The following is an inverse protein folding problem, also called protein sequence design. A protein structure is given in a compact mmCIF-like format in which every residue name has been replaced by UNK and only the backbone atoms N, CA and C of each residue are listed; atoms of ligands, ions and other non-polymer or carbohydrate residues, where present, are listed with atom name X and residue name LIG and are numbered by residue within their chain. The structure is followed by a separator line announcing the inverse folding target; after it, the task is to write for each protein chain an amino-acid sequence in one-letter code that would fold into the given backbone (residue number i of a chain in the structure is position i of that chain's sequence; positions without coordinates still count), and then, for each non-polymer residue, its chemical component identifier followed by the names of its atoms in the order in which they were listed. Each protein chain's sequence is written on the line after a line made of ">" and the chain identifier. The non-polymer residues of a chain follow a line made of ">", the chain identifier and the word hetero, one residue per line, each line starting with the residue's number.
data_IF_993056300949
#
_entry.id   IF_993056300949
#
_cell.length_a   1.000
_cell.length_b   1.000
_cell.length_c   1.000
_cell.angle_alpha   90.00
_cell.angle_beta   90.00
_cell.angle_gamma   90.00
#
_symmetry.space_group_name_H-M   'P 1'
#
loop_
_entity.id
_entity.type
_entity.pdbx_description
1 polymer ?
#
# COMPACT_ATOMS: atom_id res chain seq x y z
N UNK A 1 -6.49 23.59 -10.59
CA UNK A 1 -6.67 22.25 -10.34
C UNK A 1 -6.42 21.74 -9.16
N UNK A 2 -7.30 22.10 -8.33
CA UNK A 2 -6.94 21.68 -6.73
C UNK A 2 -7.16 20.30 -6.39
N UNK A 3 -6.08 19.30 -5.55
CA UNK A 3 -6.04 18.34 -4.96
C UNK A 3 -5.32 18.28 -3.71
N UNK A 4 -6.63 17.78 -2.76
CA UNK A 4 -6.31 17.30 -1.35
C UNK A 4 -5.40 16.21 -1.36
N UNK A 5 -4.33 15.97 -0.81
CA UNK A 5 -4.06 14.64 0.19
C UNK A 5 -3.75 14.09 1.07
N UNK A 6 -4.02 12.92 1.80
CA UNK A 6 -3.77 12.79 2.86
C UNK A 6 -2.50 11.00 2.86
N UNK A 7 -1.76 11.35 3.55
CA UNK A 7 -0.99 9.81 3.74
C UNK A 7 0.79 10.32 2.67
N UNK A 8 1.01 11.44 2.04
CA UNK A 8 1.95 12.00 1.28
C UNK A 8 3.62 11.26 2.02
N UNK A 9 3.40 11.40 3.32
CA UNK A 9 4.56 10.78 4.21
C UNK A 9 4.68 9.18 3.54
N UNK A 10 3.71 8.16 3.50
CA UNK A 10 3.62 6.80 3.37
C UNK A 10 4.16 6.53 1.97
N UNK A 11 4.26 4.84 1.63
CA UNK A 11 4.87 4.19 0.59
C UNK A 11 4.49 4.67 -0.64
N UNK A 12 2.78 4.76 -0.48
CA UNK A 12 2.50 4.79 -1.98
C UNK A 12 1.59 6.49 -2.40
N UNK A 13 1.69 7.15 -0.98
CA UNK A 13 0.94 8.56 -1.22
C UNK A 13 1.93 9.18 -1.44
N UNK A 14 4.03 9.18 -1.22
CA UNK A 14 4.78 9.67 -1.93
C UNK A 14 4.99 9.46 -3.30
N UNK A 15 4.85 8.74 -3.68
CA UNK A 15 4.60 8.09 -4.88
C UNK A 15 3.80 8.89 -5.62
N UNK A 16 2.51 8.96 -4.97
CA UNK A 16 1.47 9.86 -5.93
C UNK A 16 1.79 11.21 -5.73
N UNK A 17 2.00 11.97 -4.71
CA UNK A 17 2.53 13.18 -4.63
C UNK A 17 3.45 13.46 -5.46
N UNK A 18 4.22 12.72 -6.13
CA UNK A 18 5.25 13.02 -7.16
C UNK A 18 5.12 12.73 -8.38
N UNK A 19 3.82 11.70 -8.57
CA UNK A 19 3.03 11.94 -10.07
C UNK A 19 1.82 13.42 -10.10
N UNK A 20 1.74 13.38 -8.87
CA UNK A 20 0.56 15.03 -9.13
C UNK A 20 1.60 16.03 -9.42
N UNK A 21 2.99 16.14 -8.54
CA UNK A 21 3.66 17.39 -8.84
C UNK A 21 4.68 17.21 -10.35
N UNK A 22 4.78 16.20 -10.85
CA UNK A 22 5.13 15.73 -12.34
C UNK A 22 4.08 16.20 -13.47
N UNK A 23 2.55 15.94 -12.76
CA UNK A 23 1.42 16.39 -13.15
C UNK A 23 1.64 17.75 -14.23
N UNK A 24 1.20 18.47 -12.44
CA UNK A 24 1.77 20.27 -12.77
C UNK A 24 2.73 20.57 -13.77
N UNK A 25 3.88 20.05 -12.84
CA UNK A 25 4.96 20.71 -13.76
C UNK A 25 5.19 20.21 -15.52
N UNK A 26 4.51 19.39 -15.89
CA UNK A 26 4.57 18.82 -17.20
C UNK A 26 3.61 19.98 -18.27
N UNK A 27 2.38 19.68 -17.44
CA UNK A 27 1.09 19.96 -17.98
C UNK A 27 1.05 21.41 -18.44
N UNK A 28 1.89 22.16 -17.54
CA UNK A 28 1.91 23.84 -17.13
C UNK A 28 0.33 24.41 -16.54
N UNK A 29 -0.69 22.79 -15.46
CA UNK A 29 -1.81 23.47 -15.03
C UNK A 29 -1.56 24.19 -13.97
N UNK A 30 -2.39 25.35 -13.86
CA UNK A 30 -2.72 25.82 -12.45
C UNK A 30 -3.03 25.02 -11.72
N UNK A 31 -2.00 24.19 -10.71
CA UNK A 31 -2.52 23.24 -9.82
C UNK A 31 -2.09 23.66 -8.77
N UNK A 32 -3.38 23.05 -7.57
CA UNK A 32 -2.32 23.02 -6.24
C UNK A 32 -2.45 21.90 -5.44
N UNK A 33 -1.75 21.51 -4.66
CA UNK A 33 -1.96 20.21 -3.63
C UNK A 33 -1.61 20.80 -2.30
N UNK A 34 -2.81 20.17 -1.59
CA UNK A 34 -2.97 20.34 -0.44
C UNK A 34 -2.37 18.74 0.33
N UNK A 35 -1.31 19.09 0.77
CA UNK A 35 -1.06 18.01 2.00
C UNK A 35 -1.57 18.07 3.22
N UNK A 36 -2.29 16.86 3.88
CA UNK A 36 -3.04 16.73 5.06
C UNK A 36 -1.75 15.75 5.54
N UNK A 37 -0.83 16.50 6.18
CA UNK A 37 0.15 15.33 7.03
C UNK A 37 0.28 16.14 8.71
N UNK A 38 0.86 14.93 9.39
CA UNK A 38 1.02 15.21 11.09
C UNK A 38 2.65 15.36 11.18
N UNK A 39 2.67 16.36 12.51
CA UNK A 39 4.11 16.21 12.85
C UNK A 39 4.61 14.63 13.01
N UNK A 40 5.73 14.42 13.60
CA UNK A 40 6.29 13.24 13.74
C UNK A 40 7.24 13.40 14.73
N UNK A 41 7.16 13.15 15.88
CA UNK A 41 8.05 13.40 17.16
C UNK A 41 8.66 14.87 16.79
N UNK A 42 9.81 15.15 16.79
CA UNK A 42 10.52 16.25 16.74
C UNK A 42 10.52 17.29 15.16
N UNK A 43 10.15 16.21 14.00
CA UNK A 43 10.01 16.81 12.68
C UNK A 43 8.40 17.39 12.48
N UNK A 44 8.93 18.32 11.84
CA UNK A 44 7.08 19.24 11.34
C UNK A 44 6.48 18.64 10.21
N UNK A 45 5.24 18.33 9.73
CA UNK A 45 4.57 18.18 8.28
C UNK A 45 5.59 18.83 7.44
N UNK A 46 6.30 19.75 7.70
CA UNK A 46 6.81 20.83 6.78
C UNK A 46 8.29 19.94 6.33
N UNK A 47 9.02 19.59 7.33
CA UNK A 47 10.25 19.19 7.64
C UNK A 47 9.90 17.64 6.71
N UNK A 48 9.29 16.68 6.92
CA UNK A 48 8.83 15.54 6.36
C UNK A 48 8.81 15.50 4.99
N UNK A 49 8.00 16.32 4.60
CA UNK A 49 7.88 16.61 2.99
C UNK A 49 9.19 17.62 1.97
N UNK A 50 9.62 18.03 2.88
CA UNK A 50 11.00 18.77 2.25
C UNK A 50 11.95 17.66 2.40
N UNK A 51 12.01 16.76 3.22
CA UNK A 51 12.99 15.51 3.06
C UNK A 51 12.77 14.71 2.47
N UNK A 52 10.96 14.34 1.75
CA UNK A 52 10.99 13.61 1.53
C UNK A 52 11.37 14.44 -0.78
N UNK A 53 11.18 15.90 -0.43
CA UNK A 53 11.20 16.37 -1.82
C UNK A 53 12.86 16.65 -2.28
N UNK A 54 13.45 16.37 -1.21
CA UNK A 54 15.09 16.81 -1.70
C UNK A 54 15.83 15.41 -1.11
N UNK A 55 15.50 13.61 -1.04
CA UNK A 55 15.50 12.38 -1.20
C UNK A 55 16.72 11.87 -2.41
N UNK A 56 17.17 11.25 -1.99
CA UNK A 56 17.76 10.86 -3.26
C UNK A 56 16.92 9.81 -4.03
N UNK A 57 15.83 9.42 -4.13
CA UNK A 57 14.90 8.66 -4.24
C UNK A 57 13.78 9.18 -5.38
N UNK A 58 13.48 11.16 -4.76
CA UNK A 58 12.80 12.17 -5.73
C UNK A 58 13.06 11.92 -7.23
N UNK A 59 12.33 11.63 -7.97
CA UNK A 59 12.28 11.90 -9.09
C UNK A 59 12.77 13.33 -10.51
N UNK A 60 13.87 12.74 -10.85
CA UNK A 60 14.29 13.93 -11.01
C UNK A 60 14.07 15.10 -11.80
N UNK A 61 12.74 15.06 -12.48
CA UNK A 61 12.01 16.46 -12.56
C UNK A 61 11.36 17.13 -11.58
N UNK A 62 11.26 16.15 -10.63
CA UNK A 62 10.83 17.19 -9.04
C UNK A 62 11.79 17.73 -8.90
N UNK A 63 13.03 16.95 -8.63
CA UNK A 63 14.50 17.50 -8.40
C UNK A 63 14.59 18.58 -9.38
N UNK A 64 14.78 18.65 -10.28
CA UNK A 64 15.28 19.96 -11.35
C UNK A 64 14.52 21.00 -11.24
N UNK A 65 13.22 21.14 -10.72
CA UNK A 65 12.18 21.95 -10.19
C UNK A 65 12.58 23.04 -9.32
N UNK A 66 13.82 22.44 -8.55
CA UNK A 66 13.88 22.68 -7.03
C UNK A 66 12.94 23.20 -5.89
N UNK A 67 13.31 23.09 -4.49
CA UNK A 67 12.36 23.15 -3.25
C UNK A 67 11.55 24.33 -3.33
N UNK A 68 12.05 25.47 -3.42
CA UNK A 68 11.56 27.07 -3.18
C UNK A 68 10.23 26.67 -4.76
N UNK A 69 10.61 26.81 -5.73
CA UNK A 69 9.56 26.64 -6.86
C UNK A 69 8.39 25.09 -6.98
N UNK A 70 8.70 24.60 -5.53
CA UNK A 70 7.57 23.16 -5.52
C UNK A 70 6.84 23.46 -4.49
N UNK A 71 7.08 24.59 -3.77
CA UNK A 71 6.00 25.21 -2.73
C UNK A 71 5.05 26.25 -3.54
N UNK A 72 5.37 26.68 -4.67
CA UNK A 72 3.95 26.99 -5.54
C UNK A 72 3.23 26.33 -5.55
N UNK A 73 3.36 25.15 -5.70
CA UNK A 73 2.47 23.85 -6.11
C UNK A 73 1.65 23.34 -4.77
N UNK A 74 2.47 23.34 -3.86
CA UNK A 74 2.02 22.49 -2.49
C UNK A 74 1.95 23.66 -1.06
N UNK A 75 0.84 23.41 -0.67
CA UNK A 75 0.27 24.07 0.39
C UNK A 75 0.06 22.57 1.73
N UNK A 76 0.42 22.88 2.60
CA UNK A 76 0.72 21.89 4.05
C UNK A 76 -0.40 22.09 4.81
N UNK A 77 -1.09 21.30 5.53
CA UNK A 77 -2.14 21.57 5.98
C UNK A 77 -1.72 20.74 7.45
N UNK A 78 -0.94 21.33 8.46
CA UNK A 78 -0.38 20.64 9.68
C UNK A 78 -2.23 20.48 10.40
N UNK A 79 -2.11 19.52 10.99
CA UNK A 79 -3.39 19.30 11.49
C UNK A 79 -3.58 19.63 12.78
N UNK A 80 -4.50 20.40 13.78
CA UNK A 80 -5.30 19.98 14.75
C UNK A 80 -6.83 19.87 13.15
N UNK A 81 -7.67 18.98 13.12
CA UNK A 81 -8.81 18.73 12.06
C UNK A 81 -9.80 19.56 12.66
N UNK A 82 -9.64 20.26 13.75
CA UNK A 82 -10.64 21.19 14.54
C UNK A 82 -10.91 22.48 13.88
N UNK A 83 -9.56 23.19 13.53
CA UNK A 83 -9.18 24.46 12.89
C UNK A 83 -9.26 24.34 11.64
N UNK A 84 -9.48 23.03 11.30
CA UNK A 84 -9.59 23.37 9.20
C UNK A 84 -10.94 23.70 8.76
N UNK A 85 -11.70 24.15 9.75
CA UNK A 85 -13.31 24.46 9.09
C UNK A 85 -13.22 26.08 8.55
N UNK A 86 -12.89 26.91 9.08
CA UNK A 86 -12.84 28.25 9.56
C UNK A 86 -12.08 28.62 8.11
N UNK A 87 -10.88 28.64 7.86
CA UNK A 87 -9.21 28.89 7.61
C UNK A 87 -9.20 28.47 5.79
N UNK A 88 -9.60 27.34 5.48
CA UNK A 88 -9.91 26.86 4.15
C UNK A 88 -10.92 26.20 3.12
N UNK A 89 -12.10 26.58 4.12
CA UNK A 89 -12.93 26.31 3.21
C UNK A 89 -13.40 26.88 1.45
N UNK A 90 -13.06 28.15 2.05
CA UNK A 90 -12.55 28.94 0.53
C UNK A 90 -11.65 28.47 -0.51
N UNK A 91 -10.47 28.06 0.25
CA UNK A 91 -9.27 27.62 -0.71
C UNK A 91 -9.35 26.28 -1.33
N UNK A 92 -9.89 25.08 -0.91
CA UNK A 92 -10.00 23.65 -1.30
C UNK A 92 -11.41 23.85 -1.71
N UNK A 93 -12.69 24.74 -1.89
CA UNK A 93 -13.33 24.48 -2.66
C UNK A 93 -13.42 24.01 -4.08
N UNK A 94 -14.19 22.95 -4.82
CA UNK A 94 -14.13 22.08 -5.54
C UNK A 94 -12.60 20.82 -5.75
N UNK A 95 -11.96 20.34 -4.85
CA UNK A 95 -11.31 19.75 -4.43
C UNK A 95 -11.50 18.39 -4.78
N UNK A 96 -10.29 17.78 -5.35
CA UNK A 96 -10.03 16.06 -5.44
C UNK A 96 -9.84 15.92 -4.29
N UNK A 97 -10.76 14.71 -3.77
CA UNK A 97 -9.59 14.22 -2.27
C UNK A 97 -9.40 13.04 -2.22
N UNK A 98 -7.75 12.63 -2.35
CA UNK A 98 -7.01 11.60 -2.65
C UNK A 98 -7.09 11.19 -0.85
N UNK A 99 -7.53 10.16 -0.76
CA UNK A 99 -7.10 9.34 0.83
C UNK A 99 -6.57 8.29 0.72
N UNK A 100 -5.23 8.57 0.98
CA UNK A 100 -4.25 7.29 1.05
C UNK A 100 -3.42 7.13 2.07
N UNK A 101 -3.58 7.77 3.25
CA UNK A 101 -3.22 7.63 4.42
C UNK A 101 -4.30 6.30 4.92
N UNK A 102 -3.41 5.48 5.69
CA UNK A 102 -3.87 4.14 6.29
C UNK A 102 -2.78 4.03 7.11
N UNK A 103 -3.12 2.52 8.54
CA UNK A 103 -2.48 2.07 9.44
C UNK A 103 -2.00 0.54 8.85
N UNK A 104 -1.01 0.18 7.71
CA UNK A 104 -1.18 -1.05 7.86
C UNK A 104 -0.32 -1.77 8.70
N UNK A 105 -1.23 -2.96 9.59
CA UNK A 105 -0.88 -3.84 10.48
C UNK A 105 -1.85 -5.16 10.57
N UNK A 106 -0.86 -5.95 9.93
CA UNK A 106 -1.52 -7.64 9.52
C UNK A 106 -1.72 -8.03 10.77
N UNK A 107 -1.07 -7.49 11.77
CA UNK A 107 -1.68 -8.79 13.35
C UNK A 107 -2.66 -9.16 13.29
N UNK A 108 -3.08 -10.51 13.88
CA UNK A 108 -4.27 -10.99 14.19
C UNK A 108 -4.16 -11.19 15.65
N UNK A 109 -3.88 -10.24 16.12
CA UNK A 109 -3.39 -9.84 17.60
C UNK A 109 -4.90 -9.24 18.11
N UNK A 110 -5.99 -9.43 18.79
CA UNK A 110 -7.00 -8.57 19.39
C UNK A 110 -6.88 -7.26 20.13
N UNK A 111 -5.88 -7.61 20.89
CA UNK A 111 -5.19 -6.13 21.62
C UNK A 111 -5.12 -5.00 20.36
N UNK A 112 -5.28 -5.33 19.02
CA UNK A 112 -4.39 -4.86 18.33
C UNK A 112 -5.24 -3.83 17.05
N UNK A 113 -6.82 -4.57 17.07
CA UNK A 113 -8.22 -4.60 16.66
C UNK A 113 -8.44 -3.36 16.44
N UNK A 114 -8.72 -2.88 17.86
CA UNK A 114 -9.34 -1.37 18.13
C UNK A 114 -8.74 -0.06 17.23
N UNK A 115 -7.01 -0.66 17.99
CA UNK A 115 -5.80 0.61 16.95
C UNK A 115 -6.16 0.90 15.36
N UNK A 116 -6.18 -0.48 14.87
CA UNK A 116 -6.21 -0.69 13.56
C UNK A 116 -7.94 -0.32 12.92
N UNK A 117 -8.97 0.19 13.83
CA UNK A 117 -10.59 0.22 13.21
C UNK A 117 -10.10 2.03 13.44
N UNK A 118 -9.12 2.05 14.39
CA UNK A 118 -9.60 3.75 14.73
C UNK A 118 -8.68 4.51 13.76
N UNK A 119 -7.54 4.11 13.08
CA UNK A 119 -6.24 4.49 12.45
C UNK A 119 -6.75 4.37 11.14
N UNK A 120 -7.74 3.69 10.78
CA UNK A 120 -8.42 3.41 9.18
C UNK A 120 -9.90 3.72 9.17
N UNK A 121 -10.72 3.41 9.93
CA UNK A 121 -12.42 3.55 9.56
C UNK A 121 -12.53 4.62 10.13
N UNK A 122 -12.45 5.08 11.61
CA UNK A 122 -12.62 5.62 12.53
C UNK A 122 -12.02 7.47 11.42
N UNK A 123 -10.66 7.41 11.30
CA UNK A 123 -10.10 8.74 10.56
C UNK A 123 -10.85 8.27 8.89
N UNK A 124 -11.11 7.66 8.57
CA UNK A 124 -11.72 7.70 7.07
C UNK A 124 -13.06 8.53 7.53
N UNK A 125 -13.53 8.21 8.13
CA UNK A 125 -15.38 8.63 9.08
C UNK A 125 -14.93 10.31 8.67
N UNK A 126 -14.31 10.22 9.92
CA UNK A 126 -13.90 11.90 10.25
C UNK A 126 -13.35 12.82 9.13
N UNK A 127 -12.19 12.62 8.43
CA UNK A 127 -12.07 12.90 6.95
C UNK A 127 -13.43 13.26 5.91
N UNK A 128 -14.00 12.44 5.62
CA UNK A 128 -15.08 12.30 4.65
C UNK A 128 -16.43 13.49 5.25
N UNK A 129 -16.52 13.49 6.63
CA UNK A 129 -17.62 14.42 7.27
C UNK A 129 -17.11 15.47 7.55
N UNK A 130 -15.45 15.61 7.51
CA UNK A 130 -14.97 17.47 7.82
C UNK A 130 -14.92 17.87 6.06
N UNK A 131 -14.59 17.18 4.99
CA UNK A 131 -14.51 17.80 3.84
C UNK A 131 -15.14 18.00 2.58
N UNK A 132 -16.18 16.59 2.55
CA UNK A 132 -17.24 16.27 2.01
C UNK A 132 -17.90 17.29 1.19
N UNK A 133 -18.31 18.74 1.92
CA UNK A 133 -19.10 20.16 1.96
C UNK A 133 -18.41 20.61 0.42
N UNK A 134 -16.35 20.43 0.81
CA UNK A 134 -16.02 21.01 -0.21
C UNK A 134 -15.17 20.68 -1.49
N UNK A 135 -15.94 19.10 -1.32
CA UNK A 135 -14.68 18.64 -2.35
C UNK A 135 -15.79 17.90 -3.72
N UNK A 136 -15.11 17.76 -4.69
CA UNK A 136 -16.20 17.57 -5.99
C UNK A 136 -15.87 15.87 -6.34
N UNK A 137 -15.08 15.06 -5.82
CA UNK A 137 -15.30 14.09 -5.97
C UNK A 137 -13.80 13.30 -4.45
N UNK A 138 -14.33 12.47 -3.73
CA UNK A 138 -13.56 11.34 -3.17
C UNK A 138 -13.15 10.47 -3.95
N UNK A 139 -11.72 10.31 -3.57
CA UNK A 139 -10.89 9.03 -4.04
C UNK A 139 -10.71 8.30 -3.13
N UNK A 140 -10.51 7.19 -2.50
CA UNK A 140 -10.25 6.37 -1.20
C UNK A 140 -9.54 4.71 -2.21
N UNK A 141 -8.46 5.25 -1.16
CA UNK A 141 -6.87 4.30 -1.54
C UNK A 141 -7.49 2.91 -0.24
N UNK A 142 -8.31 1.64 -0.88
CA UNK A 142 -8.27 0.73 0.06
C UNK A 142 -7.56 -0.47 -0.07
N UNK A 143 -8.21 -1.31 -0.63
CA UNK A 143 -6.66 -2.45 -0.57
C UNK A 143 -7.37 -3.68 -1.44
N UNK A 144 -7.50 -4.72 -2.38
CA UNK A 144 -7.43 -5.73 -3.15
C UNK A 144 -8.14 -6.65 -1.77
N UNK A 145 -6.97 -6.51 -0.82
CA UNK A 145 -7.50 -8.02 0.08
C UNK A 145 -8.89 -7.72 1.02
N UNK A 146 -9.30 -6.49 0.65
CA UNK A 146 -10.53 -6.13 1.75
C UNK A 146 -11.04 -7.52 0.65
N UNK A 147 -11.41 -8.28 -0.50
CA UNK A 147 -12.38 -9.13 -0.38
C UNK A 147 -12.06 -10.39 0.47
N UNK A 148 -11.27 -10.17 1.20
CA UNK A 148 -11.14 -11.33 2.07
C UNK A 148 -10.96 -12.89 1.73
N UNK A 149 -11.06 -14.15 1.95
CA UNK A 149 -11.07 -15.19 1.59
C UNK A 149 -11.71 -15.79 0.58
N UNK A 150 -12.15 -14.54 -0.13
CA UNK A 150 -13.02 -15.18 -1.48
C UNK A 150 -12.02 -16.08 -2.41
N UNK A 151 -12.96 -16.53 -3.09
CA UNK A 151 -12.41 -17.68 -4.30
C UNK A 151 -12.75 -17.46 -5.83
N UNK A 152 -12.20 -17.46 -6.46
CA UNK A 152 -12.52 -17.22 -7.87
C UNK A 152 -11.84 -16.22 -8.64
N UNK A 153 -12.56 -15.56 -9.65
CA UNK A 153 -12.67 -14.02 -10.18
C UNK A 153 -13.11 -12.83 -9.25
N UNK A 154 -12.31 -11.98 -8.79
CA UNK A 154 -12.72 -10.60 -7.87
C UNK A 154 -12.53 -9.89 -8.99
N UNK A 155 -14.07 -9.51 -9.54
CA UNK A 155 -14.43 -8.19 -10.30
C UNK A 155 -14.06 -6.83 -9.37
N UNK A 156 -14.00 -6.00 -10.10
CA UNK A 156 -13.85 -4.47 -9.75
C UNK A 156 -15.35 -4.14 -8.92
N UNK A 157 -16.26 -4.46 -8.69
CA UNK A 157 -17.24 -3.75 -8.08
C UNK A 157 -17.66 -5.15 -7.13
N UNK A 158 -16.99 -6.24 -6.61
CA UNK A 158 -17.29 -7.23 -5.43
C UNK A 158 -18.39 -6.78 -4.52
N UNK A 159 -18.12 -5.47 -3.87
CA UNK A 159 -19.09 -4.89 -3.01
C UNK A 159 -20.53 -5.10 -3.26
N UNK A 160 -20.72 -4.88 -4.50
CA UNK A 160 -22.09 -4.90 -4.87
C UNK A 160 -23.08 -6.39 -4.46
N UNK A 161 -22.55 -7.42 -3.94
CA UNK A 161 -23.14 -9.01 -3.79
C UNK A 161 -23.09 -8.68 -2.19
N UNK A 162 -23.45 -7.49 -1.71
CA UNK A 162 -24.18 -7.53 -0.68
C UNK A 162 -24.37 -8.42 0.78
N UNK A 163 -22.65 -8.75 0.58
CA UNK A 163 -22.37 -10.37 2.06
C UNK A 163 -20.38 -9.70 2.35
N UNK A 164 -20.63 -9.81 3.80
CA UNK A 164 -19.27 -9.15 4.30
C UNK A 164 -17.94 -11.18 3.80
N UNK A 165 -16.97 -10.33 3.36
CA UNK A 165 -16.37 -11.54 2.98
C UNK A 165 -15.55 -11.91 5.08
N UNK A 166 -14.72 -13.21 4.61
CA UNK A 166 -14.62 -13.55 5.95
C UNK A 166 -12.82 -12.97 5.71
N UNK A 167 -12.27 -12.21 6.87
CA UNK A 167 -11.01 -11.61 6.62
C UNK A 167 -10.04 -12.44 7.55
N UNK A 168 -8.63 -12.08 6.88
CA UNK A 168 -7.92 -13.02 7.46
C UNK A 168 -6.95 -12.19 8.76
N UNK A 169 -7.48 -10.49 8.23
CA UNK A 169 -7.11 -9.92 10.26
C UNK A 169 -8.54 -8.43 9.88
N UNK A 170 -7.66 -7.50 11.03
CA UNK A 170 -8.93 -6.49 11.50
C UNK A 170 -8.36 -5.00 10.32
N UNK A 171 -7.06 -5.51 9.42
CA UNK A 171 -6.48 -4.96 8.84
C UNK A 171 -7.36 -4.80 7.71
N UNK A 172 -7.51 -5.96 6.64
CA UNK A 172 -8.34 -5.77 5.93
C UNK A 172 -10.16 -5.99 5.87
N UNK A 173 -10.56 -6.05 6.95
CA UNK A 173 -12.13 -5.98 7.74
C UNK A 173 -12.04 -4.55 7.98
N UNK A 174 -11.21 -3.72 8.55
CA UNK A 174 -11.23 -2.42 8.71
C UNK A 174 -11.37 -1.79 7.27
N UNK A 175 -10.62 -1.63 6.49
CA UNK A 175 -10.31 -1.31 5.08
C UNK A 175 -11.75 -1.75 4.13
N UNK A 176 -12.47 -2.55 4.45
CA UNK A 176 -13.61 -3.12 3.59
C UNK A 176 -14.64 -2.21 4.61
N UNK A 177 -15.20 -2.24 5.78
CA UNK A 177 -15.91 -1.32 6.13
C UNK A 177 -15.63 0.08 6.06
N UNK A 178 -14.25 0.95 5.51
CA UNK A 178 -14.16 2.19 5.03
C UNK A 178 -14.40 2.14 3.70
N UNK A 179 -14.64 1.25 2.90
CA UNK A 179 -14.76 1.48 1.55
C UNK A 179 -16.36 1.62 1.64
N UNK A 180 -16.78 0.40 1.95
CA UNK A 180 -18.50 0.39 2.48
C UNK A 180 -18.74 1.89 2.96
N UNK A 181 -18.55 2.47 3.88
CA UNK A 181 -18.71 3.56 4.55
C UNK A 181 -18.70 4.94 3.02
N UNK A 182 -17.48 4.69 2.55
CA UNK A 182 -17.41 5.93 1.16
C UNK A 182 -18.09 5.40 0.55
N UNK A 183 -18.11 4.36 -0.71
CA UNK A 183 -19.78 4.07 -1.23
C UNK A 183 -21.23 4.44 -1.01
N UNK A 184 -21.42 4.39 0.36
CA UNK A 184 -22.87 4.46 0.72
C UNK A 184 -22.82 5.59 1.09
N UNK A 185 -22.02 6.86 1.86
CA UNK A 185 -22.70 8.48 1.87
C UNK A 185 -22.30 9.14 0.73
N UNK A 186 -20.95 8.61 -0.25
CA UNK A 186 -21.25 9.37 -1.56
C UNK A 186 -22.81 9.27 -2.16
N UNK A 187 -23.00 8.24 -2.44
CA UNK A 187 -24.08 7.74 -2.83
C UNK A 187 -25.33 8.47 -2.73
N UNK A 188 -25.37 8.26 -1.31
CA UNK A 188 -26.45 9.70 -0.09
C UNK A 188 -26.56 11.02 -0.39
N UNK A 189 -25.20 11.29 -0.82
CA UNK A 189 -25.11 12.89 -1.28
C UNK A 189 -24.80 13.26 -2.71
N UNK A 190 -24.85 11.99 -3.43
CA UNK A 190 -24.58 12.31 -4.93
C UNK A 190 -23.53 12.80 -5.10
N UNK A 191 -22.46 12.84 -4.56
CA UNK A 191 -20.81 12.63 -4.40
C UNK A 191 -19.97 12.18 -5.34
N UNK A 192 -19.56 12.36 -6.82
CA UNK A 192 -18.58 11.53 -7.43
C UNK A 192 -17.55 10.94 -6.58
N UNK A 193 -17.34 9.54 -7.00
CA UNK A 193 -16.50 8.98 -5.79
C UNK A 193 -15.91 7.68 -6.69
N UNK A 194 -14.23 7.34 -5.75
CA UNK A 194 -13.36 6.28 -6.56
C UNK A 194 -13.06 5.33 -4.98
N UNK A 195 -13.30 4.71 -5.13
CA UNK A 195 -12.49 3.47 -4.35
C UNK A 195 -11.68 2.43 -5.23
N UNK A 196 -10.31 2.42 -5.15
CA UNK A 196 -9.15 2.33 -6.04
C UNK A 196 -7.87 1.13 -4.81
N UNK A 197 -7.90 -0.08 -5.41
CA UNK A 197 -7.49 -1.61 -4.79
C UNK A 197 -6.33 -1.95 -4.78
N UNK A 198 -4.89 -1.33 -4.64
CA UNK A 198 -3.87 -1.92 -4.67
C UNK A 198 -4.05 -3.37 -4.24
N UNK A 199 -3.08 -4.14 -4.67
CA UNK A 199 -2.30 -5.41 -3.96
C UNK A 199 -1.44 -4.93 -3.19
N UNK A 200 -0.73 -5.97 -2.97
CA UNK A 200 0.68 -5.78 -2.35
C UNK A 200 1.70 -4.96 -2.98
N UNK A 201 2.20 -3.74 -2.33
CA UNK A 201 3.22 -3.38 -2.59
C UNK A 201 4.71 -3.87 -3.09
N UNK A 202 4.94 -3.71 -4.05
CA UNK A 202 7.02 -3.62 -4.43
C UNK A 202 7.44 -2.72 -4.82
N UNK A 203 8.58 -3.19 -5.19
CA UNK A 203 9.38 -1.86 -5.45
C UNK A 203 9.01 -1.25 -7.07
N UNK A 204 9.30 -0.16 -7.24
CA UNK A 204 9.55 0.57 -8.54
C UNK A 204 9.86 -0.14 -9.55
N UNK A 205 8.88 -0.09 -10.99
CA UNK A 205 9.35 -0.59 -11.83
C UNK A 205 9.35 0.02 -13.26
N UNK A 206 8.47 1.27 -13.20
CA UNK A 206 8.52 1.91 -14.54
C UNK A 206 9.79 2.85 -14.29
N UNK A 207 10.07 3.19 -15.37
CA UNK A 207 11.58 3.94 -15.70
C UNK A 207 13.07 3.19 -15.15
N UNK A 208 14.20 4.21 -15.23
CA UNK A 208 15.34 3.14 -15.16
C UNK A 208 16.14 3.65 -13.65
N UNK A 209 14.82 4.89 -13.34
CA UNK A 209 15.55 5.50 -11.80
C UNK A 209 15.33 4.83 -10.30
N UNK A 210 16.16 4.62 -10.32
CA UNK A 210 15.96 3.47 -8.71
C UNK A 210 15.28 2.46 -8.70
N UNK A 211 15.40 1.50 -9.54
CA UNK A 211 14.41 0.66 -9.91
C UNK A 211 15.07 -0.59 -8.51
N UNK A 212 13.63 -0.87 -8.33
CA UNK A 212 13.04 -1.74 -7.22
C UNK A 212 13.40 -1.01 -5.98
N UNK A 213 13.35 0.08 -5.57
CA UNK A 213 12.91 1.32 -4.76
C UNK A 213 11.61 1.19 -4.19
N UNK A 214 11.48 0.87 -2.73
CA UNK A 214 10.64 1.04 -1.72
C UNK A 214 10.77 1.70 -0.16
N UNK A 215 10.03 2.21 -0.14
CA UNK A 215 10.56 3.20 1.40
C UNK A 215 10.33 2.48 2.45
N UNK A 216 9.66 1.76 2.52
CA UNK A 216 9.50 0.69 3.88
C UNK A 216 9.10 -0.55 3.58
N UNK A 217 9.53 -1.69 4.16
CA UNK A 217 9.84 -3.47 3.78
C UNK A 217 8.62 -4.07 4.41
N UNK A 218 7.74 -4.38 3.58
CA UNK A 218 6.86 -5.02 4.42
C UNK A 218 5.93 -6.17 3.64
N UNK A 219 5.27 -7.31 4.27
CA UNK A 219 4.77 -8.00 3.89
C UNK A 219 5.92 -9.27 3.56
N UNK A 220 6.14 -9.33 2.08
CA UNK A 220 7.36 -10.51 1.82
C UNK A 220 8.81 -10.21 2.29
N UNK A 221 8.68 -8.97 2.11
CA UNK A 221 9.87 -8.30 2.99
C UNK A 221 10.25 -8.08 4.09
N UNK A 222 9.40 -8.41 4.58
CA UNK A 222 9.49 -9.01 6.48
C UNK A 222 10.08 -10.31 6.64
N UNK A 223 9.27 -11.21 5.53
CA UNK A 223 10.18 -13.00 5.46
C UNK A 223 11.61 -12.61 5.54
N UNK A 224 11.57 -12.06 4.02
CA UNK A 224 13.15 -11.56 3.81
C UNK A 224 14.09 -11.26 4.90
N UNK A 225 13.85 -10.00 5.39
CA UNK A 225 13.91 -9.47 6.36
C UNK A 225 14.37 -10.74 7.65
N UNK A 226 13.66 -11.27 8.02
CA UNK A 226 13.65 -11.86 8.98
C UNK A 226 14.82 -12.88 9.08
N UNK A 227 14.84 -13.92 7.52
CA UNK A 227 15.99 -15.03 7.68
C UNK A 227 17.06 -14.51 6.77
N UNK A 228 17.19 -12.98 6.28
CA UNK A 228 18.66 -12.81 6.53
C UNK A 228 19.02 -12.46 7.63
N UNK A 229 18.76 -11.44 8.59
CA UNK A 229 19.26 -11.43 9.75
C UNK A 229 19.55 -12.85 10.13
N UNK A 230 18.60 -13.93 10.54
CA UNK A 230 19.00 -15.01 10.71
C UNK A 230 19.89 -15.86 9.86
N UNK A 231 20.34 -15.90 8.88
CA UNK A 231 21.17 -16.42 8.02
C UNK A 231 22.90 -16.15 8.60
N UNK A 232 22.68 -15.09 9.25
CA UNK A 232 24.22 -13.99 9.70
C UNK A 232 24.52 -14.87 11.12
N UNK A 233 23.51 -15.21 12.03
CA UNK A 233 23.82 -15.96 13.10
C UNK A 233 25.07 -16.92 13.13
N UNK A 234 25.70 -17.38 13.84
CA UNK A 234 27.18 -18.39 13.88
C UNK A 234 25.98 -19.57 14.26
N UNK A 235 26.30 -20.30 13.79
CA UNK A 235 26.01 -21.79 14.14
C UNK A 235 25.57 -22.56 12.54
N UNK A 236 24.81 -22.90 12.82
CA UNK A 236 24.39 -24.07 11.60
C UNK A 236 22.84 -23.78 11.79
N UNK A 237 22.41 -23.82 10.45
CA UNK A 237 20.65 -23.17 10.63
C UNK A 237 20.21 -23.91 10.68
N UNK A 238 18.92 -23.60 11.70
CA UNK A 238 18.00 -24.69 12.07
C UNK A 238 17.09 -25.08 11.02
N UNK A 239 16.58 -25.84 10.87
CA UNK A 239 15.39 -26.54 9.41
C UNK A 239 14.27 -25.73 10.03
N UNK A 240 13.36 -24.83 9.47
CA UNK A 240 12.22 -24.24 9.76
C UNK A 240 11.26 -24.64 8.76
N UNK A 241 10.02 -24.98 8.97
CA UNK A 241 9.11 -25.62 8.35
C UNK A 241 8.05 -24.43 8.01
N UNK A 242 7.71 -24.16 6.87
CA UNK A 242 6.91 -23.48 6.29
C UNK A 242 5.28 -24.29 5.89
N UNK A 243 4.15 -23.82 6.54
CA UNK A 243 3.32 -24.30 6.81
C UNK A 243 2.86 -23.75 4.80
N UNK A 244 2.46 -24.35 3.84
CA UNK A 244 2.29 -23.75 2.48
C UNK A 244 1.11 -24.52 1.64
N UNK A 245 0.01 -24.18 1.41
CA UNK A 245 -0.75 -24.32 0.33
C UNK A 245 0.36 -24.28 -0.77
N UNK A 246 0.20 -25.84 -1.69
CA UNK A 246 0.93 -25.47 -2.97
C UNK A 246 0.38 -24.48 -4.49
N UNK A 247 -0.63 -24.26 -4.17
CA UNK A 247 -1.89 -23.09 -5.07
C UNK A 247 -1.22 -22.00 -4.61
N UNK A 248 -1.32 -21.56 -3.40
CA UNK A 248 -1.16 -20.20 -3.07
C UNK A 248 -0.57 -19.72 -3.76
N UNK A 249 -0.98 -18.24 -4.27
CA UNK A 249 -0.30 -16.82 -4.98
C UNK A 249 -0.45 -15.23 -4.19
N UNK A 250 0.56 -14.56 -3.99
CA UNK A 250 0.68 -13.14 -3.78
C UNK A 250 0.63 -12.54 -5.09
N UNK A 251 -0.16 -11.50 -5.07
CA UNK A 251 -0.70 -10.67 -6.04
C UNK A 251 0.11 -9.13 -5.46
N UNK A 252 1.47 -9.50 -6.35
CA UNK A 252 2.56 -8.22 -6.36
C UNK A 252 2.50 -7.25 -7.23
N UNK A 253 2.27 -5.78 -6.62
CA UNK A 253 2.39 -4.60 -7.85
C UNK A 253 3.42 -3.29 -7.62
N UNK A 254 4.18 -3.04 -8.55
CA UNK A 254 5.22 -2.19 -8.25
C UNK A 254 4.14 -0.65 -7.96
N UNK A 255 4.95 0.23 -6.97
CA UNK A 255 4.36 0.91 -6.05
C UNK A 255 4.03 2.33 -6.93
N UNK A 256 5.03 2.79 -8.20
CA UNK A 256 4.68 3.62 -8.95
C UNK A 256 4.01 3.23 -9.91
N UNK A 257 4.15 2.13 -10.49
CA UNK A 257 2.69 1.57 -11.50
C UNK A 257 1.44 2.38 -10.56
N UNK A 258 1.03 1.90 -9.30
CA UNK A 258 0.02 2.15 -8.81
C UNK A 258 -0.38 3.85 -8.30
N UNK A 259 0.79 4.16 -8.14
CA UNK A 259 0.23 5.85 -8.64
C UNK A 259 0.16 6.43 -10.00
N UNK A 260 0.61 5.97 -10.65
CA UNK A 260 0.68 6.37 -12.09
C UNK A 260 -0.57 6.67 -12.45
N UNK A 261 -1.50 4.78 -12.29
CA UNK A 261 -2.61 4.33 -12.65
C UNK A 261 -3.71 5.46 -11.61
N UNK A 262 -3.49 5.58 -10.43
CA UNK A 262 -4.11 6.77 -9.53
C UNK A 262 -4.83 7.95 -10.38
N UNK A 263 -3.08 8.67 -10.55
CA UNK A 263 -2.96 10.24 -11.34
C UNK A 263 -4.01 9.74 -12.39
N UNK A 264 -3.82 8.86 -13.37
CA UNK A 264 -3.96 8.64 -15.13
C UNK A 264 -5.85 8.53 -14.55
N UNK A 265 -6.53 8.39 -13.73
CA UNK A 265 -8.04 7.76 -13.38
C UNK A 265 -8.60 9.10 -12.56
N UNK A 266 -7.68 9.74 -11.43
CA UNK A 266 -8.57 10.32 -10.57
C UNK A 266 -9.87 11.24 -11.19
N UNK A 267 -9.88 11.88 -12.18
CA UNK A 267 -10.56 12.54 -12.65
C UNK A 267 -11.79 11.80 -13.43
N UNK A 268 -11.23 11.16 -14.38
CA UNK A 268 -12.63 9.82 -15.35
C UNK A 268 -13.72 9.53 -13.55
N UNK A 269 -14.78 9.84 -14.50
CA UNK A 269 -16.42 9.30 -13.95
C UNK A 269 -16.70 8.06 -14.15
N UNK A 270 -16.45 7.44 -15.51
CA UNK A 270 -17.03 6.04 -15.55
C UNK A 270 -15.92 5.36 -14.75
N UNK A 271 -15.24 5.61 -14.09
CA UNK A 271 -14.56 4.55 -12.64
C UNK A 271 -14.59 4.88 -11.61
N UNK A 272 -15.84 3.71 -10.98
CA UNK A 272 -16.22 4.23 -9.41
C UNK A 272 -15.48 3.13 -8.55
N UNK A 273 -14.93 2.12 -9.18
CA UNK A 273 -13.89 1.08 -7.93
C UNK A 273 -13.15 0.68 -9.44
N UNK A 274 -12.14 0.22 -8.72
CA UNK A 274 -11.11 -0.44 -9.57
C UNK A 274 -9.90 -1.50 -8.94
N UNK A 275 -9.58 -2.52 -9.14
CA UNK A 275 -8.65 -3.10 -8.46
C UNK A 275 -7.07 -2.90 -9.20
N UNK A 276 -6.30 -2.04 -8.35
CA UNK A 276 -5.06 -2.50 -9.20
C UNK A 276 -4.51 -3.39 -8.94
N UNK A 277 -3.78 -3.85 -9.57
CA UNK A 277 -3.26 -5.68 -9.23
C UNK A 277 -2.28 -5.61 -10.45
N UNK A 278 -1.41 -7.08 -10.19
CA UNK A 278 -1.16 -7.63 -11.19
C UNK A 278 -1.92 -8.67 -11.91
N UNK A 279 -2.19 -8.90 -13.33
CA UNK A 279 -2.64 -9.89 -14.10
C UNK A 279 -2.02 -11.05 -13.58
N UNK A 280 -1.30 -11.40 -13.17
CA UNK A 280 -0.72 -12.78 -12.86
C UNK A 280 0.16 -12.79 -11.54
N UNK A 281 -0.96 -13.12 -10.67
CA UNK A 281 -0.07 -13.53 -9.07
C UNK A 281 0.82 -14.25 -8.90
N UNK A 282 1.79 -14.28 -8.30
CA UNK A 282 3.21 -15.38 -8.16
C UNK A 282 2.71 -16.42 -7.17
N UNK A 283 3.40 -17.49 -7.57
CA UNK A 283 3.14 -18.48 -6.69
C UNK A 283 3.96 -18.76 -5.25
N UNK A 284 3.61 -18.68 -4.38
CA UNK A 284 4.13 -18.39 -2.81
C UNK A 284 5.18 -19.54 -2.64
N UNK A 285 4.78 -20.81 -3.22
CA UNK A 285 5.71 -21.84 -2.38
C UNK A 285 7.28 -21.37 -3.14
N UNK A 286 7.38 -21.04 -4.88
CA UNK A 286 8.33 -20.40 -5.57
C UNK A 286 9.11 -19.20 -4.82
N UNK A 287 7.81 -18.06 -4.32
CA UNK A 287 8.19 -16.53 -3.90
C UNK A 287 9.00 -17.20 -2.81
N UNK A 288 9.00 -18.00 -1.58
CA UNK A 288 9.60 -18.75 -0.49
C UNK A 288 10.92 -19.16 -1.06
N UNK A 289 11.33 -19.80 -1.60
CA UNK A 289 11.93 -20.97 -2.33
C UNK A 289 13.16 -19.63 -2.70
N UNK A 290 12.93 -18.43 -3.81
CA UNK A 290 13.36 -17.36 -4.03
C UNK A 290 13.79 -16.47 -3.38
N UNK A 291 13.01 -15.92 -2.30
CA UNK A 291 13.77 -15.38 -1.03
C UNK A 291 15.26 -16.11 0.49
N UNK A 292 14.36 -17.48 0.08
CA UNK A 292 15.32 -18.02 0.64
C UNK A 292 16.46 -18.45 -0.05
N UNK A 293 16.44 -18.69 -1.03
CA UNK A 293 18.08 -18.53 -1.85
C UNK A 293 18.52 -17.53 -1.54
N UNK A 294 18.20 -16.10 -1.65
CA UNK A 294 18.90 -14.25 -1.76
C UNK A 294 19.21 -13.88 -0.77
N UNK A 295 18.59 -14.86 0.16
CA UNK A 295 19.09 -14.32 1.63
C UNK A 295 20.02 -14.81 2.33
N UNK A 296 20.30 -15.94 1.55
CA UNK A 296 20.85 -17.28 2.14
C UNK A 296 20.89 -18.61 3.38
N UNK A 297 19.45 -18.74 3.11
CA UNK A 297 18.68 -19.52 4.49
C UNK A 297 18.66 -20.50 3.58
N UNK A 298 19.13 -22.00 3.83
CA UNK A 298 18.76 -22.99 2.79
C UNK A 298 18.36 -24.51 4.20
N UNK A 299 18.30 -24.12 5.08
CA UNK A 299 17.63 -25.16 5.87
C UNK A 299 16.47 -25.25 6.28
N UNK A 300 15.52 -25.15 5.59
CA UNK A 300 14.05 -25.02 5.60
C UNK A 300 13.19 -26.22 4.45
N UNK A 301 12.17 -26.36 5.08
CA UNK A 301 11.06 -27.38 4.28
C UNK A 301 9.44 -26.92 4.05
N UNK A 302 8.99 -27.31 2.96
CA UNK A 302 7.91 -26.73 2.94
C UNK A 302 6.96 -27.98 2.98
N UNK A 303 5.87 -27.70 4.12
CA UNK A 303 4.85 -28.62 4.19
C UNK A 303 3.45 -28.39 4.33
N UNK A 304 2.42 -28.83 3.82
CA UNK A 304 1.32 -29.01 3.65
C UNK A 304 0.28 -29.05 5.24
N UNK A 305 -0.48 -28.06 5.18
CA UNK A 305 -1.34 -27.93 6.57
C UNK A 305 -1.36 -29.53 7.67
N UNK A 306 -0.72 -28.83 8.93
CA UNK A 306 -0.68 -29.80 9.75
C UNK A 306 -1.37 -29.51 10.95
N UNK A 307 -2.76 -30.41 11.40
CA UNK A 307 -3.25 -29.87 12.39
C UNK A 307 -2.34 -30.01 13.90
N UNK A 308 -1.40 -31.12 13.91
CA UNK A 308 -0.55 -31.44 15.15
C UNK A 308 0.70 -30.65 14.75
N UNK A 309 1.20 -29.42 14.10
CA UNK A 309 2.52 -28.71 14.39
C UNK A 309 2.57 -28.27 15.57
N UNK A 310 3.63 -29.00 15.98
CA UNK A 310 4.93 -28.78 17.44
C UNK A 310 5.58 -27.76 16.79
N UNK A 311 6.82 -27.10 17.30
CA UNK A 311 7.88 -26.29 16.83
C UNK A 311 8.71 -27.58 17.46
N UNK A 312 9.59 -27.34 16.33
CA UNK A 312 10.80 -28.53 16.77
C UNK A 312 12.50 -27.63 16.66
N UNK A 313 11.95 -26.53 16.84
CA UNK A 313 13.70 -25.63 17.06
C UNK A 313 13.21 -23.79 17.55
N UNK A 314 14.64 -23.51 18.09
CA UNK A 314 14.15 -22.35 18.38
C UNK A 314 13.89 -21.31 17.34
N UNK A 315 14.48 -21.56 16.37
CA UNK A 315 13.91 -20.15 14.76
C UNK A 315 12.97 -20.44 14.24
N UNK A 316 12.34 -21.75 14.10
CA UNK A 316 11.18 -21.97 14.03
C UNK A 316 9.73 -21.48 14.81
N UNK A 317 10.10 -21.68 15.89
CA UNK A 317 9.31 -21.27 17.25
C UNK A 317 9.50 -19.73 17.12
N UNK A 318 10.63 -19.03 16.67
CA UNK A 318 10.37 -17.37 16.81
C UNK A 318 9.70 -16.93 15.67
N UNK A 319 9.79 -17.47 14.45
CA UNK A 319 9.90 -17.29 13.43
C UNK A 319 7.64 -17.29 13.08
N UNK A 320 7.15 -18.27 14.08
CA UNK A 320 5.50 -18.45 14.01
C UNK A 320 5.26 -17.67 15.22
N UNK A 321 5.74 -17.18 16.37
CA UNK A 321 5.70 -16.19 17.45
C UNK A 321 6.02 -14.56 16.85
N UNK A 322 6.79 -14.69 15.89
CA UNK A 322 6.52 -13.22 15.21
C UNK A 322 5.75 -13.06 13.78
N UNK A 323 6.87 -12.85 13.00
CA UNK A 323 6.14 -12.33 11.67
C UNK A 323 5.25 -13.57 10.99
N UNK A 324 5.59 -14.84 10.86
CA UNK A 324 4.76 -15.80 10.82
C UNK A 324 3.27 -16.29 10.66
N UNK A 325 2.93 -15.90 12.27
CA UNK A 325 2.03 -15.73 12.91
C UNK A 325 0.67 -14.68 11.69
N UNK A 326 1.15 -13.47 11.55
CA UNK A 326 0.66 -13.09 10.26
C UNK A 326 0.49 -13.32 8.93
N UNK A 327 1.78 -13.84 8.40
CA UNK A 327 1.72 -13.91 7.37
C UNK A 327 1.42 -15.56 6.85
N UNK A 328 1.02 -16.05 7.67
CA UNK A 328 0.62 -18.03 7.39
C UNK A 328 -0.39 -17.91 6.71
N UNK A 329 -1.46 -16.78 7.34
CA UNK A 329 -2.56 -16.96 6.71
C UNK A 329 -2.76 -16.52 5.18
N UNK A 330 -1.77 -16.37 4.52
CA UNK A 330 -1.44 -15.65 3.68
C UNK A 330 -1.15 -16.58 2.59
N UNK A 331 -0.09 -17.89 3.16
CA UNK A 331 0.44 -18.98 2.97
C UNK A 331 -0.16 -20.56 2.69
N UNK A 332 -1.27 -20.03 3.17
CA UNK A 332 -2.86 -21.03 3.62
C UNK A 332 -3.91 -21.13 2.60
N UNK A 333 -4.04 -19.73 2.15
CA UNK A 333 -5.29 -19.29 1.42
C UNK A 333 -5.21 -20.09 0.11
N UNK A 334 -6.64 -20.28 -0.57
CA UNK A 334 -6.86 -21.07 -1.53
C UNK A 334 -6.56 -19.78 -2.85
N UNK A 335 -5.92 -19.65 -3.91
CA UNK A 335 -5.97 -18.75 -4.94
C UNK A 335 -7.05 -17.74 -5.37
N UNK A 336 -6.67 -16.62 -5.21
CA UNK A 336 -8.35 -15.78 -5.72
C UNK A 336 -7.41 -15.88 -7.69
N UNK A 337 -8.35 -15.10 -7.96
CA UNK A 337 -8.06 -14.24 -9.97
C UNK A 337 -8.85 -13.05 -9.76
N UNK A 338 -8.21 -11.77 -10.25
CA UNK A 338 -8.45 -10.70 -10.38
C UNK A 338 -9.06 -10.33 -12.00
N UNK A 339 -9.96 -9.52 -12.31
CA UNK A 339 -9.87 -8.83 -13.30
C UNK A 339 -9.36 -7.59 -13.51
N UNK A 340 -8.21 -7.70 -14.80
CA UNK A 340 -7.67 -6.44 -14.84
C UNK A 340 -8.37 -6.44 -16.36
N UNK A 341 -9.21 -6.69 -16.99
CA UNK A 341 -9.57 -5.76 -18.54
C UNK A 341 -9.67 -4.40 -18.44
N UNK A 342 -9.90 -3.96 -17.15
CA UNK A 342 -10.34 -2.32 -17.27
C UNK A 342 -8.41 -1.64 -17.05
N UNK A 343 -8.15 -2.26 -15.82
CA UNK A 343 -6.42 -1.62 -15.47
C UNK A 343 -5.70 -1.99 -16.55
N UNK A 344 -5.77 -2.86 -17.79
CA UNK A 344 -4.97 -2.87 -18.46
C UNK A 344 -5.08 -2.26 -19.76
N UNK A 345 -6.45 -2.00 -19.89
CA UNK A 345 -6.57 -0.90 -20.53
C UNK A 345 -6.26 0.88 -20.57
N UNK A 346 -5.59 1.50 -19.47
CA UNK A 346 -5.43 2.47 -18.57
C UNK A 346 -3.86 2.60 -18.67
N UNK A 347 -3.05 1.48 -18.44
CA UNK A 347 -1.89 1.72 -18.23
C UNK A 347 -1.03 -0.16 -18.24
N UNK A 348 -0.16 -0.06 -19.08
CA UNK A 348 0.39 -1.85 -19.87
C UNK A 348 0.75 -1.81 -18.19
N UNK A 349 0.87 -3.47 -17.28
CA UNK A 349 1.01 -3.63 -16.52
C UNK A 349 2.47 -4.22 -16.64
N UNK A 350 3.55 -3.89 -15.81
CA UNK A 350 4.91 -3.92 -15.42
C UNK A 350 5.09 -5.51 -15.43
N UNK A 351 5.88 -6.46 -16.33
CA UNK A 351 5.54 -7.43 -16.20
C UNK A 351 6.86 -8.23 -14.71
N UNK A 352 5.66 -8.96 -13.63
CA UNK A 352 6.61 -9.53 -12.40
C UNK A 352 7.15 -10.91 -12.87
N UNK A 353 8.05 -10.98 -12.71
CA UNK A 353 8.64 -12.87 -13.20
C UNK A 353 9.40 -13.01 -11.98
N UNK A 354 10.37 -13.79 -11.91
CA UNK A 354 11.18 -14.60 -10.74
C UNK A 354 12.32 -13.45 -10.79
N UNK A 355 13.07 -13.19 -11.87
CA UNK A 355 14.26 -11.70 -11.82
C UNK A 355 13.86 -10.66 -11.42
N UNK A 356 12.51 -9.82 -11.83
CA UNK A 356 12.03 -9.30 -10.69
C UNK A 356 11.54 -9.37 -9.06
N UNK A 357 11.09 -10.13 -8.91
CA UNK A 357 10.75 -10.79 -8.06
C UNK A 357 12.30 -10.48 -6.79
N UNK A 358 12.93 -11.62 -7.30
CA UNK A 358 14.39 -11.89 -6.82
C UNK A 358 15.23 -10.31 -6.83
N UNK A 359 14.94 -9.41 -7.70
CA UNK A 359 15.74 -8.46 -7.81
C UNK A 359 15.13 -7.26 -6.49
N UNK A 360 13.82 -6.82 -6.24
CA UNK A 360 12.92 -6.51 -5.06
C UNK A 360 13.96 -7.42 -3.87
N UNK A 361 14.05 -8.20 -3.59
CA UNK A 361 14.68 -9.02 -2.80
C UNK A 361 15.91 -8.54 -2.21
N UNK A 362 16.75 -8.64 -3.26
CA UNK A 362 18.08 -7.98 -4.12
C UNK A 362 18.43 -6.47 -3.19
N UNK A 363 17.58 -6.20 -3.58
CA UNK A 363 17.69 -4.32 -3.29
C UNK A 363 17.50 -4.57 -1.71
N UNK A 364 16.24 -5.45 -1.51
CA UNK A 364 15.68 -4.82 0.37
C UNK A 364 17.72 -5.33 1.04
N UNK A 365 17.74 -6.16 0.64
CA UNK A 365 19.33 -6.92 1.38
C UNK A 365 20.24 -6.00 1.16
N UNK A 366 20.46 -5.07 -0.13
CA UNK A 366 21.63 -4.25 -0.15
C UNK A 366 21.75 -3.34 0.77
N UNK A 367 20.47 -2.63 0.85
CA UNK A 367 19.59 -1.84 2.01
C UNK A 367 19.82 -2.62 3.33
N UNK A 368 20.14 -3.42 3.77
CA UNK A 368 20.25 -4.11 4.97
C UNK A 368 18.87 -3.75 5.71
N UNK A 369 17.91 -4.20 4.82
CA UNK A 369 15.87 -4.08 4.99
C UNK A 369 16.11 -2.59 5.66
N UNK A 370 16.09 -1.32 5.84
CA UNK A 370 16.24 -0.22 6.40
C UNK A 370 15.12 0.91 5.72
N UNK A 371 14.42 0.44 6.66
CA UNK A 371 13.36 1.33 6.61
C UNK A 371 13.97 2.96 6.28
N UNK A 372 13.21 3.87 4.84
CA UNK A 372 13.55 5.39 5.12
C UNK A 372 11.97 5.92 6.25
N UNK A 373 12.51 6.21 7.34
CA UNK A 373 11.45 7.14 7.85
C UNK A 373 11.63 8.37 7.46
N UNK A 374 10.50 9.13 7.30
CA UNK A 374 10.19 10.29 7.17
C UNK A 374 9.34 11.20 7.84
#
# INVERSE_FOLDING_TARGET
>A
MKIILTGATGVLGSHIMYEILELFITTKIDGKLFIIARNKGKKSALDRINELLSSSYTPKIIKDKGIAKLHEYIEIIDTDLAVIQDTFSSQIKDAYFIHSAGFVNLSTDEEQREKIFDENTKITKSLFNLFHPFIKKFIYIGTAFSSGNRKGLIDNNFHSLGFEPEHRNAYENAKFHSENFIAQECKKIGLPFQILRPSVIGGKMLGTENPYFISKYMVFYLLAKFFHFTSQRKGDQENVRFIVNEDTVLNIIPVDYVAKVIVNIFQREDIEQLNIVHNKSFNMVNGLRLIMKEVGYTNFTLIQNSLDFAYKNTIEKLYYESIGKHLSPYFTTAANEYDTTLLDSILEIPKLDEEAFTNMIRYAKLNNFKDINV
#
